data_IF_254054878141
#
_entry.id   IF_254054878141
#
_cell.length_a   1.000
_cell.length_b   1.000
_cell.length_c   1.000
_cell.angle_alpha   90.00
_cell.angle_beta   90.00
_cell.angle_gamma   90.00
#
_symmetry.space_group_name_H-M   'P 1'
#
loop_
_entity.id
_entity.type
_entity.pdbx_description
1 polymer ?
#
# COMPACT_ATOMS: atom_id res chain seq x y z
N UNK A 1 14.49 -8.16 2.12
CA UNK A 1 15.21 -8.19 2.35
C UNK A 1 16.54 -8.77 2.21
N UNK A 2 18.21 -8.13 2.06
CA UNK A 2 19.00 -9.65 1.85
C UNK A 2 19.77 -9.93 3.30
N UNK A 3 19.45 -11.34 3.36
CA UNK A 3 20.29 -12.01 4.81
C UNK A 3 21.67 -12.02 5.05
N UNK A 4 22.26 -11.99 5.88
CA UNK A 4 23.52 -11.98 6.76
C UNK A 4 24.16 -12.91 5.37
N UNK A 5 25.54 -12.97 4.56
CA UNK A 5 25.86 -13.80 3.58
C UNK A 5 24.70 -14.09 2.40
N UNK A 6 24.37 -13.32 2.14
CA UNK A 6 23.48 -13.16 0.80
C UNK A 6 24.17 -12.35 -0.30
N UNK A 7 24.65 -13.14 -1.20
CA UNK A 7 25.66 -12.22 -1.99
C UNK A 7 25.50 -11.74 -3.66
N UNK A 8 24.03 -12.54 -3.83
CA UNK A 8 23.21 -12.32 -4.64
C UNK A 8 23.11 -10.14 -5.41
N UNK A 9 23.74 -9.78 -6.58
CA UNK A 9 23.20 -8.89 -6.85
C UNK A 9 21.95 -8.44 -7.26
N UNK A 10 21.26 -9.45 -7.68
CA UNK A 10 19.64 -9.22 -7.90
C UNK A 10 19.06 -9.50 -6.65
N UNK A 11 18.02 -8.55 -6.23
CA UNK A 11 17.56 -9.36 -5.16
C UNK A 11 15.53 -9.21 -5.54
N UNK A 12 15.23 -10.02 -5.94
CA UNK A 12 13.89 -11.24 -6.48
C UNK A 12 13.18 -11.24 -5.26
N UNK A 13 12.06 -10.44 -4.78
CA UNK A 13 10.69 -11.12 -4.21
C UNK A 13 9.59 -11.38 -5.15
N UNK A 14 8.52 -12.28 -4.44
CA UNK A 14 7.52 -12.61 -5.25
C UNK A 14 6.36 -12.63 -4.35
N UNK A 15 5.13 -11.78 -4.69
CA UNK A 15 4.15 -11.78 -4.11
C UNK A 15 3.40 -13.29 -3.84
N UNK A 16 3.78 -14.16 -4.90
CA UNK A 16 3.35 -15.66 -4.52
C UNK A 16 3.93 -16.35 -3.01
N UNK A 17 5.44 -15.51 -2.65
CA UNK A 17 6.47 -15.99 -2.02
C UNK A 17 5.69 -15.27 -0.64
N UNK A 18 5.46 -13.98 -0.59
CA UNK A 18 5.44 -13.12 0.65
C UNK A 18 4.46 -13.81 1.52
N UNK A 19 4.85 -14.11 3.08
CA UNK A 19 3.82 -13.92 3.72
C UNK A 19 2.96 -12.59 4.44
N UNK A 20 1.45 -12.97 4.05
CA UNK A 20 -0.08 -11.94 4.10
C UNK A 20 0.11 -11.59 5.75
N UNK A 21 0.17 -10.21 5.67
CA UNK A 21 -0.59 -10.06 7.48
C UNK A 21 -1.39 -9.02 6.85
N UNK A 22 -1.88 -8.50 8.39
CA UNK A 22 -2.98 -8.19 8.35
C UNK A 22 -2.51 -6.56 8.75
N UNK A 23 -2.33 -5.02 8.65
CA UNK A 23 -2.06 -3.91 9.07
C UNK A 23 -3.16 -3.33 9.76
N UNK A 24 -2.96 -2.23 10.36
CA UNK A 24 -4.12 -1.75 11.53
C UNK A 24 -4.97 -0.57 10.67
N UNK A 25 -4.46 -0.88 9.08
CA UNK A 25 -5.64 0.09 8.87
C UNK A 25 -6.65 -0.79 8.03
N UNK A 26 -6.60 -1.93 8.11
CA UNK A 26 -7.30 -3.17 7.47
C UNK A 26 -7.22 -3.63 6.55
N UNK A 27 -6.44 -3.36 5.88
CA UNK A 27 -5.56 -4.31 4.90
C UNK A 27 -4.73 -5.35 4.93
N UNK A 28 -5.27 -6.16 4.06
CA UNK A 28 -3.97 -7.42 4.22
C UNK A 28 -3.16 -6.96 3.19
N UNK A 29 -1.93 -7.16 3.60
CA UNK A 29 -0.10 -6.54 2.92
C UNK A 29 0.95 -7.87 2.74
N UNK A 30 1.17 -7.63 1.45
CA UNK A 30 2.62 -8.91 1.07
C UNK A 30 3.52 -7.91 0.74
N UNK A 31 4.46 -7.59 2.18
CA UNK A 31 5.99 -6.55 1.90
C UNK A 31 6.43 -7.30 0.53
N UNK A 32 6.94 -6.78 -0.44
CA UNK A 32 8.29 -7.56 -1.24
C UNK A 32 9.84 -6.84 -1.11
N UNK A 33 9.78 -4.82 -0.98
CA UNK A 33 10.87 -4.89 -0.47
C UNK A 33 10.52 -3.66 0.35
N UNK A 34 11.67 -3.57 1.80
CA UNK A 34 11.75 -2.59 2.55
C UNK A 34 13.21 -1.85 2.59
N UNK A 35 13.91 -1.15 2.42
CA UNK A 35 14.82 -0.85 2.17
C UNK A 35 14.95 0.63 3.46
N UNK A 36 16.14 0.91 3.35
CA UNK A 36 16.01 2.56 4.13
C UNK A 36 15.74 3.95 3.25
N UNK A 37 15.22 3.18 2.31
CA UNK A 37 14.93 4.69 1.23
C UNK A 37 13.39 4.30 0.29
N UNK A 38 12.84 2.98 0.75
CA UNK A 38 11.77 2.94 -0.19
C UNK A 38 10.96 1.37 0.50
N UNK A 39 10.06 1.33 0.11
CA UNK A 39 9.37 0.10 0.04
C UNK A 39 8.17 -0.04 -0.57
N UNK A 40 8.15 -1.48 -1.07
CA UNK A 40 6.72 -2.19 -2.29
C UNK A 40 6.35 -3.14 -1.09
N UNK A 41 5.07 -2.99 -1.63
CA UNK A 41 4.30 -4.32 -1.00
C UNK A 41 2.63 -3.95 -1.63
N UNK A 42 2.29 -5.36 -1.90
CA UNK A 42 1.31 -5.88 -2.24
C UNK A 42 -0.25 -5.27 -1.52
N UNK A 43 -1.33 -4.64 -1.63
CA UNK A 43 -2.39 -4.75 -0.65
C UNK A 43 -3.49 -4.97 -1.20
N UNK A 44 -4.16 -5.64 -0.16
CA UNK A 44 -5.47 -6.54 -0.69
C UNK A 44 -6.30 -5.43 0.03
N UNK A 45 -7.63 -5.40 -0.22
CA UNK A 45 -9.21 -5.23 0.30
C UNK A 45 -10.33 -6.15 -0.40
N UNK A 46 -11.08 -6.78 0.21
CA UNK A 46 -12.11 -7.93 0.06
C UNK A 46 -12.99 -6.83 -0.03
N UNK A 47 -14.45 -7.23 -0.77
CA UNK A 47 -15.91 -6.11 -1.12
C UNK A 47 -16.01 -6.19 0.42
N UNK A 48 -16.08 -4.57 0.35
CA UNK A 48 -16.87 -3.70 1.62
C UNK A 48 -15.66 -3.70 2.22
N UNK A 49 -14.59 -3.77 2.30
CA UNK A 49 -13.82 -3.68 2.89
C UNK A 49 -13.02 -2.51 2.94
N UNK A 50 -12.92 -1.09 3.89
CA UNK A 50 -11.66 -0.16 3.32
C UNK A 50 -10.71 0.24 4.58
N UNK A 51 -9.78 0.79 3.48
CA UNK A 51 -8.64 1.11 4.91
C UNK A 51 -9.16 1.65 5.83
N UNK A 52 -8.87 2.28 7.27
CA UNK A 52 -8.88 2.98 8.09
C UNK A 52 -8.56 4.41 8.07
N UNK A 53 -9.00 5.67 8.09
CA UNK A 53 -8.17 6.93 7.29
C UNK A 53 -7.30 7.46 8.20
N UNK A 54 -6.54 7.59 7.57
CA UNK A 54 -5.29 7.70 8.15
C UNK A 54 -3.85 8.98 7.31
N UNK A 55 -3.13 9.04 8.22
CA UNK A 55 -1.73 10.00 7.05
C UNK A 55 -0.18 9.56 7.44
N UNK A 56 0.47 9.65 6.59
CA UNK A 56 1.78 9.50 7.00
C UNK A 56 2.42 11.21 6.97
N UNK A 57 3.47 11.19 7.74
CA UNK A 57 3.87 12.71 8.14
C UNK A 57 5.10 12.46 7.11
N UNK A 58 6.17 11.92 6.79
CA UNK A 58 7.09 11.70 6.33
C UNK A 58 7.17 10.76 4.82
N UNK A 59 6.60 9.70 4.81
CA UNK A 59 6.23 9.31 3.54
C UNK A 59 4.96 9.84 2.16
N UNK A 60 5.72 10.15 1.81
CA UNK A 60 5.23 10.08 -0.18
C UNK A 60 5.06 8.32 -0.67
N UNK A 61 3.82 8.57 -1.28
CA UNK A 61 2.68 7.03 -1.09
C UNK A 61 2.27 6.93 -2.67
N UNK A 62 2.83 6.25 -3.38
CA UNK A 62 2.00 5.90 -4.50
C UNK A 62 0.91 4.54 -4.67
N UNK A 63 -0.40 5.05 -4.48
CA UNK A 63 -1.10 3.61 -5.06
C UNK A 63 -0.79 3.53 -6.39
N UNK A 64 -0.71 1.73 -7.13
CA UNK A 64 -1.07 1.33 -8.51
C UNK A 64 -2.14 0.10 -8.63
N UNK A 65 -2.91 0.41 -8.95
CA UNK A 65 -3.67 -0.74 -8.84
C UNK A 65 -3.55 -2.04 -10.04
N UNK A 66 -4.22 -3.09 -9.52
CA UNK A 66 -3.27 -4.05 -10.21
C UNK A 66 -4.57 -4.51 -10.83
N UNK A 67 -5.55 -4.82 -9.65
CA UNK A 67 -7.08 -5.86 -10.24
C UNK A 67 -8.59 -5.11 -9.08
N UNK A 68 -9.57 -4.84 -9.94
CA UNK A 68 -10.42 -4.43 -9.14
C UNK A 68 -10.45 -2.84 -9.23
N UNK A 69 -11.54 -2.50 -8.94
CA UNK A 69 -11.52 -0.59 -8.73
C UNK A 69 -11.78 -0.41 -7.07
N UNK A 70 -11.86 0.75 -6.72
CA UNK A 70 -11.84 1.58 -5.25
C UNK A 70 -12.11 2.71 -5.70
N UNK A 71 -12.64 3.28 -4.27
CA UNK A 71 -13.15 4.86 -3.98
C UNK A 71 -12.05 5.02 -3.31
N UNK A 72 -11.24 5.87 -3.80
CA UNK A 72 -10.08 6.89 -2.70
C UNK A 72 -10.48 7.89 -3.05
N UNK A 73 -10.35 8.05 -1.30
CA UNK A 73 -10.17 9.92 -0.86
C UNK A 73 -9.22 10.33 -0.31
N UNK A 74 -8.53 11.27 -0.67
CA UNK A 74 -7.38 12.20 -0.72
C UNK A 74 -7.81 13.34 0.10
N UNK A 75 -7.16 14.37 1.19
CA UNK A 75 -7.60 15.52 1.83
C UNK A 75 -9.04 15.92 0.87
N UNK A 76 -9.79 14.79 1.52
CA UNK A 76 -11.63 15.26 1.23
C UNK A 76 -11.84 14.95 -0.28
N UNK A 77 -10.75 14.92 -1.27
CA UNK A 77 -11.11 14.54 -2.69
C UNK A 77 -11.48 13.25 -3.08
N UNK A 78 -12.33 12.84 -3.51
CA UNK A 78 -13.03 11.58 -3.98
C UNK A 78 -12.33 10.79 -5.29
N UNK A 79 -12.04 9.91 -5.78
CA UNK A 79 -12.10 9.87 -7.24
C UNK A 79 -12.28 7.96 -7.36
N UNK A 80 -12.28 7.66 -8.04
CA UNK A 80 -12.61 6.10 -8.61
C UNK A 80 -11.01 5.61 -9.07
N UNK A 81 -10.56 4.60 -8.53
CA UNK A 81 -9.38 4.29 -9.45
C UNK A 81 -9.27 2.57 -9.87
N UNK A 82 -8.90 2.75 -10.97
CA UNK A 82 -8.89 1.26 -11.78
C UNK A 82 -7.85 0.83 -11.92
N UNK A 83 -7.52 -0.62 -12.07
CA UNK A 83 -6.51 -0.97 -12.57
C UNK A 83 -5.36 -0.41 -13.96
N UNK A 84 -4.49 0.36 -13.46
CA UNK A 84 -3.54 0.98 -14.30
C UNK A 84 -3.24 1.78 -14.18
N UNK A 85 -4.05 2.71 -12.90
CA UNK A 85 -3.94 3.78 -12.20
C UNK A 85 -3.35 4.27 -11.46
N UNK A 86 -2.53 5.33 -11.29
CA UNK A 86 -1.43 5.36 -10.18
C UNK A 86 -2.16 6.60 -9.48
N UNK A 87 -1.57 6.73 -7.75
CA UNK A 87 -2.41 7.56 -7.69
C UNK A 87 -1.36 7.85 -6.25
N UNK A 88 -1.25 9.46 -6.39
CA UNK A 88 0.05 10.06 -6.21
C UNK A 88 -0.34 10.50 -4.35
N UNK A 89 -0.32 9.83 -3.21
CA UNK A 89 -0.64 10.69 -1.68
C UNK A 89 0.37 11.35 -0.72
N UNK A 90 0.51 12.15 -1.02
CA UNK A 90 1.62 13.20 -0.29
C UNK A 90 1.62 13.20 1.11
N UNK A 91 2.76 13.36 1.81
CA UNK A 91 2.83 13.53 2.82
C UNK A 91 1.91 14.51 3.91
N UNK A 92 1.23 13.81 4.70
CA UNK A 92 0.14 14.87 5.73
C UNK A 92 -0.96 14.42 5.15
N UNK A 93 -1.52 14.35 3.99
CA UNK A 93 -2.59 14.18 3.40
C UNK A 93 -3.40 13.05 3.71
N UNK A 94 -4.27 13.14 4.57
CA UNK A 94 -5.17 12.30 4.87
C UNK A 94 -6.38 11.29 3.89
N UNK A 95 -6.32 10.07 4.04
CA UNK A 95 -6.67 9.26 3.27
C UNK A 95 -7.26 7.93 3.39
N UNK A 96 -7.89 7.46 2.39
CA UNK A 96 -8.66 6.01 3.03
C UNK A 96 -9.04 5.55 1.36
N UNK A 97 -9.25 4.36 1.53
CA UNK A 97 -9.76 3.29 0.42
C UNK A 97 -10.83 2.41 0.88
N UNK A 98 -11.80 2.39 -0.36
CA UNK A 98 -12.89 1.24 0.17
C UNK A 98 -13.02 0.40 -1.37
N UNK A 99 -13.47 -0.75 -0.90
CA UNK A 99 -13.41 -1.40 -2.24
C UNK A 99 -15.00 -1.89 -2.31
N UNK A 100 -15.53 -0.75 -3.01
CA UNK A 100 -17.14 -0.69 -3.09
C UNK A 100 -17.63 -2.02 -4.16
N UNK A 101 -16.66 -2.43 -4.86
CA UNK A 101 -17.07 -3.60 -6.46
C UNK A 101 -17.75 -5.09 -5.39
N UNK A 102 -17.57 -5.70 -6.45
CA UNK A 102 -17.91 -7.33 -6.10
C UNK A 102 -16.55 -8.12 -5.66
N UNK A 103 -15.59 -7.49 -6.43
CA UNK A 103 -14.13 -8.67 -6.44
C UNK A 103 -13.55 -7.97 -5.94
N UNK A 104 -11.88 -8.42 -5.40
CA UNK A 104 -10.84 -8.19 -4.81
C UNK A 104 -10.50 -7.18 -5.33
N UNK A 105 -9.87 -6.04 -4.33
CA UNK A 105 -9.13 -5.10 -5.31
C UNK A 105 -7.62 -5.65 -4.47
N UNK A 106 -6.49 -5.29 -5.21
CA UNK A 106 -5.21 -5.41 -5.33
C UNK A 106 -4.38 -3.94 -6.08
N UNK A 107 -3.86 -3.69 -5.24
CA UNK A 107 -2.87 -2.37 -5.50
C UNK A 107 -1.33 -2.50 -4.90
N UNK A 108 -0.80 -1.82 -5.30
CA UNK A 108 0.48 -1.73 -4.94
C UNK A 108 1.02 -0.13 -4.18
N UNK A 109 1.79 -0.61 -3.13
CA UNK A 109 1.99 0.38 -2.11
C UNK A 109 3.78 0.67 -2.59
N UNK A 110 3.64 1.90 -3.21
CA UNK A 110 5.63 2.47 -3.00
C UNK A 110 5.56 3.35 -1.91
N UNK A 111 6.63 3.21 -0.75
CA UNK A 111 6.33 4.21 -0.05
C UNK A 111 8.10 4.57 -0.16
N UNK A 112 8.14 5.86 0.05
CA UNK A 112 9.31 6.55 -0.09
C UNK A 112 9.69 7.89 1.01
N UNK A 113 10.06 8.20 1.85
CA UNK A 113 10.87 7.25 2.92
C UNK A 113 9.86 5.57 2.93
N UNK A 114 10.34 4.56 3.44
CA UNK A 114 9.81 3.18 3.33
C UNK A 114 8.91 3.35 4.48
N UNK A 115 7.45 2.51 4.44
CA UNK A 115 6.11 2.68 4.95
C UNK A 115 7.18 2.39 6.58
N UNK A 116 6.41 3.26 7.39
CA UNK A 116 6.76 3.14 9.06
C UNK A 116 5.00 3.21 9.76
N UNK A 117 5.01 1.95 10.83
CA UNK A 117 4.10 2.09 11.47
C UNK A 117 4.00 3.12 12.75
N UNK A 118 4.84 3.72 12.94
CA UNK A 118 5.25 4.80 13.33
C UNK A 118 4.96 6.32 12.93
N UNK A 119 5.38 6.05 11.98
CA UNK A 119 4.93 7.28 10.81
C UNK A 119 3.26 7.29 10.14
N UNK A 120 2.64 6.15 10.99
CA UNK A 120 1.04 6.49 10.40
C UNK A 120 0.32 6.78 11.60
N UNK A 121 -0.72 7.76 11.13
CA UNK A 121 -1.63 7.84 12.05
C UNK A 121 -2.72 8.29 11.58
N UNK A 122 -4.06 7.67 12.88
CA UNK A 122 -4.98 7.38 12.12
C UNK A 122 -5.99 8.47 13.15
N UNK A 123 -7.31 8.84 12.44
CA UNK A 123 -8.32 9.92 12.40
C UNK A 123 -9.03 8.94 13.88
#
# INVERSE_FOLDING_TARGET
MATAGDNRVVDVQSVNRAEPFATKDGSTIRELHHTELQSLAEATLEPSQATERHYHRATEEIYFVLKGSGDLEVAGERRRIRPGDAALIRPGAWHTIENDGSSELRFLCCCAPPYSHDDTFFE
#
